data_IF_035818017422
#
_entry.id   IF_035818017422
#
_cell.length_a   1.000
_cell.length_b   1.000
_cell.length_c   1.000
_cell.angle_alpha   90.00
_cell.angle_beta   90.00
_cell.angle_gamma   90.00
#
_symmetry.space_group_name_H-M   'P 1'
#
loop_
_entity.id
_entity.type
_entity.pdbx_description
1 polymer ?
#
# COMPACT_ATOMS: atom_id res chain seq x y z
N UNK A 1 32.44 23.21 27.27
CA UNK A 1 32.45 21.70 26.68
C UNK A 1 30.70 21.50 26.82
N UNK A 2 30.06 21.57 27.93
CA UNK A 2 29.09 21.48 28.52
C UNK A 2 27.87 22.36 27.19
N UNK A 3 28.31 23.79 27.40
CA UNK A 3 26.99 24.42 26.68
C UNK A 3 27.05 23.98 25.31
N UNK A 4 28.74 23.78 24.69
CA UNK A 4 28.64 23.26 23.20
C UNK A 4 27.56 21.94 22.82
N UNK A 5 27.96 21.20 23.57
CA UNK A 5 27.14 19.98 23.99
C UNK A 5 25.11 20.42 24.30
N UNK A 6 25.21 20.94 24.56
CA UNK A 6 23.67 21.51 24.58
C UNK A 6 23.41 22.44 23.30
N UNK A 7 24.25 23.07 22.92
CA UNK A 7 23.95 23.61 21.46
C UNK A 7 23.66 22.75 20.60
N UNK A 8 24.91 21.75 20.07
CA UNK A 8 25.22 20.67 19.23
C UNK A 8 23.37 19.11 19.02
N UNK A 9 23.30 19.02 20.35
CA UNK A 9 21.99 18.36 20.98
C UNK A 9 20.59 19.50 20.30
N UNK A 10 20.83 20.72 20.13
CA UNK A 10 19.27 21.69 20.05
C UNK A 10 19.35 21.20 18.93
N UNK A 11 20.74 21.20 18.16
CA UNK A 11 20.58 21.57 16.13
C UNK A 11 20.18 20.34 15.82
N UNK A 12 20.60 19.13 16.44
CA UNK A 12 19.71 17.85 16.18
C UNK A 12 18.97 17.45 16.46
N UNK A 13 18.19 17.93 17.23
CA UNK A 13 17.06 17.73 17.67
C UNK A 13 15.98 18.82 16.70
N UNK A 14 16.41 19.84 16.47
CA UNK A 14 16.05 21.25 15.24
C UNK A 14 15.78 20.06 13.80
N UNK A 15 16.97 19.78 13.49
CA UNK A 15 17.24 18.97 12.27
C UNK A 15 16.06 17.76 11.83
N UNK A 16 15.74 16.79 12.61
CA UNK A 16 14.83 16.16 13.24
C UNK A 16 13.68 16.28 13.08
N UNK A 17 13.25 17.04 13.35
CA UNK A 17 12.06 17.46 12.89
C UNK A 17 11.65 18.30 11.97
N UNK A 18 12.90 18.84 11.20
CA UNK A 18 12.84 19.91 9.73
C UNK A 18 12.47 18.12 8.93
N UNK A 19 13.25 17.13 9.34
CA UNK A 19 13.21 15.70 7.99
C UNK A 19 12.19 14.70 8.73
N UNK A 20 10.94 15.01 10.16
CA UNK A 20 9.85 14.49 9.89
C UNK A 20 8.82 15.77 9.11
N UNK A 21 9.10 17.03 9.26
CA UNK A 21 8.01 17.70 8.24
C UNK A 21 8.08 17.69 7.13
N UNK A 22 9.33 17.01 6.85
CA UNK A 22 9.81 16.88 4.99
C UNK A 22 9.26 15.77 4.58
N UNK A 23 9.67 14.56 5.33
CA UNK A 23 8.91 13.15 4.66
C UNK A 23 7.47 13.12 5.01
N UNK A 24 6.79 13.94 5.76
CA UNK A 24 5.51 14.16 5.92
C UNK A 24 4.58 15.05 4.35
N UNK A 25 5.00 15.62 4.51
CA UNK A 25 4.61 16.93 3.04
C UNK A 25 5.18 16.33 1.89
N UNK A 26 6.63 15.55 2.17
CA UNK A 26 6.70 15.17 0.49
C UNK A 26 5.77 14.12 0.42
N UNK A 27 5.61 13.16 1.19
CA UNK A 27 4.45 12.16 1.12
C UNK A 27 2.94 12.70 0.66
N UNK A 28 2.69 13.24 0.90
CA UNK A 28 1.23 14.06 0.73
C UNK A 28 1.50 14.59 -0.86
N UNK A 29 2.68 15.51 -1.05
CA UNK A 29 2.50 16.05 -2.57
C UNK A 29 3.01 15.21 -3.39
N UNK A 30 3.89 13.55 -3.00
CA UNK A 30 3.89 12.43 -3.51
C UNK A 30 2.52 12.16 -4.11
N UNK A 31 1.51 11.48 -3.37
CA UNK A 31 0.35 11.30 -3.35
C UNK A 31 -0.93 11.95 -4.44
N UNK A 32 -0.48 13.47 -4.01
CA UNK A 32 -1.36 13.91 -5.26
C UNK A 32 -0.72 14.37 -6.64
N UNK A 33 0.52 14.26 -6.56
CA UNK A 33 0.99 13.91 -8.19
C UNK A 33 0.51 12.81 -8.61
N UNK A 34 1.16 11.94 -7.84
CA UNK A 34 0.32 10.18 -8.25
C UNK A 34 -1.31 10.23 -8.72
N UNK A 35 -1.91 10.57 -8.20
CA UNK A 35 -3.21 10.93 -8.15
C UNK A 35 -3.71 11.69 -9.42
N UNK A 36 -3.20 12.49 -9.48
CA UNK A 36 -3.34 13.28 -11.05
C UNK A 36 -2.30 12.40 -12.34
N UNK A 37 -1.53 12.15 -12.30
CA UNK A 37 -0.91 11.24 -13.44
C UNK A 37 -1.28 10.19 -13.33
N UNK A 38 -2.19 9.52 -12.82
CA UNK A 38 -2.93 7.81 -12.88
C UNK A 38 -4.22 7.85 -13.77
N UNK A 39 -5.07 9.57 -13.09
CA UNK A 39 -6.35 9.76 -13.87
C UNK A 39 -5.17 10.18 -15.33
N UNK A 40 -4.76 10.51 -15.34
CA UNK A 40 -4.35 10.94 -17.15
C UNK A 40 -3.76 9.84 -18.22
N UNK A 41 -3.15 8.95 -17.41
CA UNK A 41 -2.38 7.55 -17.88
C UNK A 41 -3.62 6.85 -18.07
N UNK A 42 -4.60 6.69 -17.29
CA UNK A 42 -5.85 5.87 -17.76
C UNK A 42 -7.09 6.71 -18.78
N UNK A 43 -7.21 8.04 -18.78
CA UNK A 43 -7.52 8.75 -20.06
C UNK A 43 -6.91 8.05 -21.12
N UNK A 44 -5.70 8.13 -20.93
CA UNK A 44 -4.46 7.84 -22.23
C UNK A 44 -5.13 6.11 -22.92
N UNK A 45 -5.17 5.30 -21.67
CA UNK A 45 -5.41 3.80 -22.25
C UNK A 45 -6.90 3.43 -22.33
N UNK A 46 -7.86 4.50 -22.14
CA UNK A 46 -9.00 4.45 -22.72
C UNK A 46 -8.70 4.84 -24.29
N UNK A 47 -8.78 5.64 -24.43
CA UNK A 47 -8.19 6.15 -25.88
C UNK A 47 -7.35 5.16 -26.54
N UNK A 48 -6.49 4.73 -26.27
CA UNK A 48 -5.38 3.11 -27.31
C UNK A 48 -6.83 2.19 -27.09
N UNK A 49 -7.80 1.48 -26.27
CA UNK A 49 -8.70 0.57 -26.17
C UNK A 49 -9.54 0.71 -27.27
N UNK A 50 -10.12 2.17 -27.42
CA UNK A 50 -10.93 3.09 -28.28
C UNK A 50 -10.38 2.70 -29.80
N UNK A 51 -8.90 3.29 -29.87
CA UNK A 51 -8.39 2.77 -30.99
C UNK A 51 -8.13 1.59 -31.32
N UNK A 52 -7.85 0.26 -30.45
CA UNK A 52 -7.70 -0.77 -30.83
C UNK A 52 -8.80 -1.76 -30.77
N UNK A 53 -10.23 -1.41 -30.57
CA UNK A 53 -11.67 -1.72 -30.91
C UNK A 53 -11.94 -1.33 -32.70
N UNK A 54 -11.51 -0.04 -32.83
CA UNK A 54 -11.41 0.11 -34.13
C UNK A 54 -10.76 -0.79 -35.29
N UNK A 55 -9.56 -0.61 -34.68
CA UNK A 55 -8.11 -1.76 -35.23
C UNK A 55 -9.07 -3.12 -35.50
N UNK A 56 -9.68 -3.63 -34.45
CA UNK A 56 -9.73 -4.81 -34.57
C UNK A 56 -11.56 -5.17 -35.71
N UNK A 57 -12.04 -4.31 -35.04
CA UNK A 57 -13.46 -4.30 -36.08
C UNK A 57 -13.19 -4.10 -37.50
N UNK A 58 -12.41 -2.78 -37.93
CA UNK A 58 -12.44 -1.98 -39.48
C UNK A 58 -11.56 -2.89 -40.09
N UNK A 59 -10.28 -3.06 -39.26
CA UNK A 59 -9.29 -3.47 -40.10
C UNK A 59 -9.18 -5.01 -40.25
N UNK A 60 -9.61 -5.81 -39.63
CA UNK A 60 -9.73 -7.29 -39.06
C UNK A 60 -10.66 -7.93 -39.22
N UNK A 61 -11.79 -6.91 -39.28
CA UNK A 61 -13.09 -7.84 -39.19
C UNK A 61 -13.21 -8.95 -37.98
N UNK A 62 -12.58 -8.96 -36.91
CA UNK A 62 -13.08 -9.65 -35.98
C UNK A 62 -13.41 -8.69 -34.62
N UNK A 63 -14.69 -9.94 -34.21
CA UNK A 63 -15.10 -8.97 -32.82
C UNK A 63 -13.77 -8.64 -31.76
N UNK A 64 -13.76 -7.49 -30.94
CA UNK A 64 -13.45 -6.93 -30.02
C UNK A 64 -13.47 -7.38 -28.87
N UNK A 65 -13.01 -7.54 -27.94
CA UNK A 65 -13.08 -8.06 -26.29
C UNK A 65 -12.31 -7.24 -25.61
N UNK A 66 -13.13 -6.75 -24.90
CA UNK A 66 -12.55 -6.02 -23.69
C UNK A 66 -11.80 -6.92 -23.22
N UNK A 67 -10.64 -6.44 -22.74
CA UNK A 67 -9.63 -6.73 -21.58
C UNK A 67 -9.97 -6.10 -20.12
N UNK A 68 -9.81 -7.15 -19.34
CA UNK A 68 -10.40 -7.14 -17.97
C UNK A 68 -9.83 -6.73 -17.10
N UNK A 69 -9.45 -4.84 -16.61
CA UNK A 69 -8.94 -4.01 -16.52
C UNK A 69 -9.47 -3.48 -15.11
N UNK A 70 -8.98 -4.20 -13.43
CA UNK A 70 -10.02 -3.73 -12.57
C UNK A 70 -9.01 -2.76 -11.78
N UNK A 71 -7.89 -2.32 -12.46
CA UNK A 71 -7.30 -0.79 -11.67
C UNK A 71 -8.01 0.38 -12.28
N UNK A 72 -8.84 -0.03 -13.59
CA UNK A 72 -9.18 1.18 -14.59
C UNK A 72 -10.43 1.96 -13.59
N UNK A 73 -11.08 0.91 -12.66
CA UNK A 73 -12.04 1.36 -11.76
C UNK A 73 -12.38 2.67 -10.70
N UNK A 74 -11.38 2.70 -10.71
CA UNK A 74 -11.23 4.17 -9.38
C UNK A 74 -9.66 4.62 -9.63
N UNK A 75 -9.68 5.97 -9.05
CA UNK A 75 -9.11 6.98 -9.17
C UNK A 75 -8.75 7.78 -8.20
N UNK A 76 -7.89 7.27 -7.26
CA UNK A 76 -6.95 7.94 -6.31
C UNK A 76 -7.88 7.05 -4.78
N UNK A 77 -7.02 7.14 -3.84
CA UNK A 77 -6.44 7.75 -2.91
C UNK A 77 -5.83 5.58 -2.80
N UNK A 78 -4.14 5.83 -3.40
CA UNK A 78 -3.66 4.47 -2.81
C UNK A 78 -4.15 3.95 -1.89
N UNK A 79 -5.11 2.35 -1.98
CA UNK A 79 -5.87 2.50 -0.62
C UNK A 79 -4.58 2.48 0.89
N UNK A 80 -4.71 3.20 1.79
CA UNK A 80 -3.66 3.74 2.80
C UNK A 80 -3.17 2.52 3.17
N UNK A 81 -2.48 1.88 2.64
CA UNK A 81 -1.82 1.01 3.97
C UNK A 81 -1.75 1.28 5.00
N UNK A 82 -2.74 0.72 5.77
CA UNK A 82 -2.35 0.33 6.73
C UNK A 82 -1.12 0.37 7.87
N UNK A 83 -0.50 1.75 8.19
CA UNK A 83 0.74 1.80 8.47
C UNK A 83 0.34 0.70 9.56
N UNK A 84 1.67 -0.44 9.09
CA UNK A 84 1.31 -1.23 10.53
C UNK A 84 1.98 -0.70 11.33
N UNK A 85 1.09 -0.65 12.81
CA UNK A 85 1.15 0.02 13.60
C UNK A 85 2.75 -1.09 14.43
N UNK A 86 3.04 0.02 15.14
CA UNK A 86 4.45 -0.88 15.50
C UNK A 86 4.29 -1.53 16.32
N UNK A 87 4.95 -2.52 16.71
CA UNK A 87 4.47 -3.85 17.72
C UNK A 87 4.87 -3.57 19.21
N UNK A 88 5.31 -2.46 19.91
CA UNK A 88 4.87 -2.14 20.63
C UNK A 88 3.44 -1.19 21.08
N UNK A 89 2.99 -0.19 19.68
CA UNK A 89 2.01 0.31 19.57
C UNK A 89 0.69 -0.16 20.03
N UNK A 90 0.87 -1.07 19.17
CA UNK A 90 -0.67 -2.33 19.13
C UNK A 90 -0.69 -2.98 20.43
N UNK A 91 0.44 -3.38 21.40
CA UNK A 91 1.09 -3.99 22.75
C UNK A 91 0.06 -2.78 23.69
N UNK A 92 0.90 -1.39 23.48
CA UNK A 92 0.08 -0.50 24.68
C UNK A 92 -1.75 -0.26 24.32
N UNK A 93 -1.87 -0.42 23.03
CA UNK A 93 -3.35 -0.38 22.92
C UNK A 93 -4.04 -1.50 23.48
N UNK A 94 -3.67 -2.42 22.99
CA UNK A 94 -4.42 -4.04 23.92
C UNK A 94 -4.51 -4.05 25.06
N UNK A 95 -3.19 -3.32 25.75
CA UNK A 95 -3.34 -3.28 27.40
C UNK A 95 -4.25 -2.21 27.86
N UNK A 96 -4.20 -1.27 27.76
CA UNK A 96 -5.20 0.23 27.69
C UNK A 96 -7.06 -0.92 27.80
N UNK A 97 -6.96 -1.33 26.25
CA UNK A 97 -8.39 -1.52 26.34
C UNK A 97 -8.83 -2.94 27.04
N UNK A 98 -7.75 -3.22 27.59
CA UNK A 98 -7.95 -4.96 28.66
C UNK A 98 -9.09 -5.90 27.62
N UNK A 99 -8.59 -6.37 26.47
CA UNK A 99 -9.44 -7.47 26.18
C UNK A 99 -8.35 -8.71 25.52
N UNK A 100 -7.33 -8.90 25.77
CA UNK A 100 -6.55 -10.28 25.87
C UNK A 100 -7.20 -11.17 25.69
N UNK A 101 -8.27 -11.54 26.21
CA UNK A 101 -9.20 -12.56 25.92
C UNK A 101 -10.00 -12.58 24.61
N UNK A 102 -10.05 -11.85 23.50
CA UNK A 102 -10.60 -12.14 22.52
C UNK A 102 -9.51 -12.25 21.36
N UNK A 103 -8.64 -11.79 21.82
CA UNK A 103 -7.26 -11.73 20.78
C UNK A 103 -6.40 -13.61 21.29
N UNK A 104 -6.86 -14.04 22.30
CA UNK A 104 -6.26 -15.43 22.25
C UNK A 104 -7.16 -16.66 21.88
N UNK A 105 -8.58 -15.97 21.74
CA UNK A 105 -9.68 -16.60 20.72
C UNK A 105 -9.49 -16.72 19.81
N UNK A 106 -9.18 -15.17 19.08
CA UNK A 106 -8.48 -15.14 17.40
C UNK A 106 -6.99 -15.98 17.09
N UNK A 107 -6.07 -16.46 18.07
CA UNK A 107 -5.24 -17.00 18.17
C UNK A 107 -5.51 -19.29 17.95
N UNK A 108 -6.44 -18.59 19.20
CA UNK A 108 -6.79 -20.51 19.02
C UNK A 108 -7.65 -21.22 17.59
N UNK A 109 -8.10 -20.37 17.24
CA UNK A 109 -9.05 -20.86 16.14
C UNK A 109 -8.15 -21.20 14.87
N UNK A 110 -6.83 -20.42 14.54
CA UNK A 110 -5.93 -20.43 13.76
C UNK A 110 -5.05 -21.84 13.91
N UNK A 111 -4.74 -22.44 14.82
CA UNK A 111 -4.20 -23.79 14.91
C UNK A 111 -5.24 -25.27 14.64
N UNK A 112 -4.61 -24.98 13.10
CA UNK A 112 -5.19 -26.49 13.00
C UNK A 112 -5.00 -26.93 11.51
N UNK A 113 -4.37 -27.97 11.01
CA UNK A 113 -3.65 -28.39 9.80
C UNK A 113 -2.71 -28.05 8.85
N UNK A 114 -1.68 -28.33 9.00
CA UNK A 114 -0.56 -28.71 8.10
C UNK A 114 -1.18 -30.08 6.96
N UNK A 115 -1.60 -29.75 5.79
CA UNK A 115 -1.59 -30.99 5.33
C UNK A 115 -0.20 -31.87 4.98
N UNK A 116 -0.26 -33.17 5.39
CA UNK A 116 0.84 -34.50 4.62
C UNK A 116 1.26 -33.59 3.40
N UNK A 117 2.25 -33.83 3.30
CA UNK A 117 3.20 -34.69 2.10
C UNK A 117 3.43 -35.42 1.61
N UNK A 118 2.61 -35.45 0.48
CA UNK A 118 2.70 -36.98 -0.28
C UNK A 118 4.19 -36.81 -0.63
N UNK A 119 4.83 -37.52 -0.33
CA UNK A 119 5.89 -38.11 -0.55
C UNK A 119 5.93 -39.22 -1.90
N UNK A 120 5.46 -38.77 -2.71
CA UNK A 120 5.56 -39.87 -4.31
C UNK A 120 7.25 -40.13 -4.54
N UNK A 121 7.24 -41.17 -4.20
CA UNK A 121 8.65 -42.27 -4.87
C UNK A 121 7.59 -42.96 -6.25
N UNK A 122 8.53 -42.98 -7.05
CA UNK A 122 9.02 -43.63 -8.39
C UNK A 122 7.82 -43.06 -9.47
N UNK A 123 8.22 -42.70 -10.83
CA UNK A 123 9.42 -42.94 -11.59
C UNK A 123 10.06 -42.11 -12.20
#
# INVERSE_FOLDING_TARGET
LEAELERITGQFQETRGRIRHLMRSGAEKFRQVWIVNEEEAKGLIRELLDADRIIHVQQLGIPWEEPRLGFMDNVGPLGGRREKKDAVEVATELLEVGRIQEFLGFCARKGSRVPPILRNSRY
#
